data_IF_706898873158
#
_entry.id   IF_706898873158
#
_cell.length_a   1.000
_cell.length_b   1.000
_cell.length_c   1.000
_cell.angle_alpha   90.00
_cell.angle_beta   90.00
_cell.angle_gamma   90.00
#
_symmetry.space_group_name_H-M   'P 1'
#
loop_
_entity.id
_entity.type
_entity.pdbx_description
1 polymer ?
#
# COMPACT_ATOMS: atom_id res chain seq x y z
N UNK A 1 44.97 -32.51 11.10
CA UNK A 1 43.39 -32.89 11.16
C UNK A 1 42.71 -32.01 10.75
N UNK A 2 42.06 -31.58 9.63
CA UNK A 2 41.07 -30.92 8.86
C UNK A 2 40.08 -31.71 8.89
N UNK A 3 38.61 -31.45 9.41
CA UNK A 3 37.55 -32.08 9.10
C UNK A 3 36.68 -30.64 7.97
N UNK A 4 35.83 -31.06 7.56
CA UNK A 4 35.49 -30.12 5.94
C UNK A 4 34.48 -29.33 6.13
N UNK A 5 34.31 -28.16 5.57
CA UNK A 5 32.99 -27.39 5.57
C UNK A 5 31.67 -28.01 4.51
N UNK A 6 30.64 -27.95 5.16
CA UNK A 6 29.42 -28.62 4.21
C UNK A 6 29.17 -26.88 3.35
N UNK A 7 29.42 -26.91 1.91
CA UNK A 7 28.39 -26.36 1.12
C UNK A 7 27.76 -26.51 0.77
N UNK A 8 26.86 -25.63 1.13
CA UNK A 8 25.22 -26.08 0.67
C UNK A 8 25.18 -24.74 -0.82
N UNK A 9 24.61 -25.39 -2.33
CA UNK A 9 24.74 -24.79 -3.12
C UNK A 9 23.92 -23.40 -3.16
N UNK A 10 24.46 -22.47 -3.49
CA UNK A 10 22.99 -21.25 -4.17
C UNK A 10 23.16 -21.48 -5.43
N UNK A 11 22.16 -22.01 -5.48
CA UNK A 11 21.09 -21.85 -7.03
C UNK A 11 20.59 -20.92 -7.51
N UNK A 12 21.23 -19.74 -8.39
CA UNK A 12 20.66 -18.33 -9.13
C UNK A 12 19.54 -18.74 -9.68
N UNK A 13 18.61 -17.84 -9.03
CA UNK A 13 17.48 -17.31 -10.20
C UNK A 13 18.23 -16.55 -11.49
N UNK A 14 18.09 -16.95 -12.76
CA UNK A 14 18.20 -16.42 -13.45
C UNK A 14 16.88 -15.47 -13.86
N UNK A 15 16.72 -13.78 -13.72
CA UNK A 15 16.08 -13.03 -14.24
C UNK A 15 16.25 -13.20 -15.88
N UNK A 16 15.07 -13.54 -16.10
CA UNK A 16 14.78 -13.14 -17.85
C UNK A 16 14.55 -11.87 -18.06
N UNK A 17 15.14 -11.12 -17.83
CA UNK A 17 15.12 -9.66 -18.58
C UNK A 17 14.61 -9.94 -19.89
N UNK A 18 13.19 -9.28 -20.19
CA UNK A 18 12.76 -9.23 -21.31
C UNK A 18 13.16 -7.21 -21.58
N UNK A 19 14.16 -6.82 -22.70
CA UNK A 19 13.88 -6.09 -23.36
C UNK A 19 13.42 -5.68 -23.74
N UNK A 20 12.69 -3.87 -23.66
CA UNK A 20 11.51 -3.33 -24.31
C UNK A 20 11.98 -2.73 -25.39
N UNK A 21 11.99 -3.12 -26.29
CA UNK A 21 12.75 -2.10 -27.77
C UNK A 21 11.71 -0.67 -27.94
N UNK A 22 12.26 0.54 -27.77
CA UNK A 22 11.42 1.68 -28.20
C UNK A 22 11.58 2.27 -29.49
N UNK A 23 11.41 1.80 -30.59
CA UNK A 23 10.99 2.43 -31.81
C UNK A 23 9.57 3.19 -31.93
N UNK A 24 9.92 4.55 -32.15
CA UNK A 24 8.73 6.06 -32.06
C UNK A 24 7.26 5.66 -32.76
N UNK A 25 6.63 5.59 -31.81
CA UNK A 25 4.89 5.58 -32.30
C UNK A 25 3.93 5.80 -31.58
N UNK A 26 3.28 7.25 -32.05
CA UNK A 26 1.99 7.69 -31.19
C UNK A 26 1.57 6.49 -29.91
N UNK A 27 1.63 7.38 -29.25
CA UNK A 27 1.27 6.51 -27.42
C UNK A 27 -0.13 6.32 -27.98
N UNK A 28 -0.54 5.19 -28.55
CA UNK A 28 -1.89 4.66 -28.35
C UNK A 28 -2.46 4.98 -26.83
N UNK A 29 -3.88 5.43 -26.40
CA UNK A 29 -3.87 4.94 -25.32
C UNK A 29 -4.02 4.33 -24.66
N UNK A 30 -2.95 3.63 -23.88
CA UNK A 30 -2.99 2.68 -23.27
C UNK A 30 -3.97 2.57 -22.23
N UNK A 31 -5.11 1.76 -22.19
CA UNK A 31 -6.09 1.14 -21.14
C UNK A 31 -5.36 1.45 -19.78
N UNK A 32 -5.60 2.12 -18.19
CA UNK A 32 -4.51 2.18 -17.84
C UNK A 32 -4.87 1.16 -16.49
N UNK A 33 -4.17 0.15 -16.66
CA UNK A 33 -3.96 -1.17 -15.84
C UNK A 33 -3.47 -1.31 -14.54
N UNK A 34 -4.61 -1.04 -13.49
CA UNK A 34 -4.58 -0.90 -12.02
C UNK A 34 -3.58 -2.38 -11.85
N UNK A 35 -4.53 -3.31 -12.28
CA UNK A 35 -3.11 -5.08 -11.69
C UNK A 35 -1.76 -4.85 -11.98
N UNK A 36 -1.33 -4.14 -13.09
CA UNK A 36 -0.01 -3.97 -12.95
C UNK A 36 0.79 -3.53 -11.96
N UNK A 37 -0.24 -2.35 -10.94
CA UNK A 37 0.83 -2.23 -10.19
C UNK A 37 0.44 -3.41 -8.73
N UNK A 38 -0.43 -3.81 -8.65
CA UNK A 38 -0.61 -5.21 -8.06
C UNK A 38 0.72 -5.93 -8.01
N UNK A 39 0.34 -6.15 -9.25
CA UNK A 39 1.76 -7.50 -9.76
C UNK A 39 3.04 -7.08 -9.48
N UNK A 40 3.26 -5.97 -9.47
CA UNK A 40 4.62 -4.60 -9.12
C UNK A 40 4.79 -4.82 -8.01
N UNK A 41 3.71 -4.69 -6.90
CA UNK A 41 3.76 -4.93 -5.74
C UNK A 41 4.35 -5.94 -4.61
N UNK A 42 3.73 -7.13 -5.41
CA UNK A 42 4.15 -8.09 -4.62
C UNK A 42 4.98 -8.90 -5.39
N UNK A 43 6.06 -8.30 -5.79
CA UNK A 43 7.47 -8.91 -6.44
C UNK A 43 8.06 -9.00 -5.12
N UNK A 44 8.75 -10.01 -4.45
CA UNK A 44 9.07 -9.88 -3.30
C UNK A 44 10.47 -10.24 -3.16
N UNK A 45 10.92 -10.96 -4.07
CA UNK A 45 12.46 -11.43 -4.56
C UNK A 45 13.21 -10.19 -4.70
N UNK A 46 12.98 -8.81 -5.34
CA UNK A 46 13.65 -8.17 -5.68
C UNK A 46 13.97 -7.19 -4.31
N UNK A 47 15.52 -6.34 -4.40
CA UNK A 47 16.20 -5.29 -3.26
C UNK A 47 14.91 -4.60 -3.12
N UNK A 48 14.94 -3.78 -1.94
CA UNK A 48 14.47 -2.90 -1.43
C UNK A 48 14.56 -1.58 -2.48
N UNK A 49 15.26 -1.39 -3.00
CA UNK A 49 15.60 0.00 -4.19
C UNK A 49 14.79 -0.39 -5.20
N UNK A 50 15.04 -1.82 -5.63
CA UNK A 50 14.27 -2.08 -7.00
C UNK A 50 12.88 -1.97 -7.27
N UNK A 51 12.22 -2.66 -5.83
CA UNK A 51 11.15 -2.51 -5.72
C UNK A 51 10.00 -1.40 -5.65
N UNK A 52 10.75 -0.82 -5.23
CA UNK A 52 10.59 0.54 -5.15
C UNK A 52 9.83 1.58 -6.17
N UNK A 53 11.94 1.22 -7.34
CA UNK A 53 11.46 1.76 -8.27
C UNK A 53 10.39 0.77 -9.32
N UNK A 54 10.56 -0.70 -9.03
CA UNK A 54 9.75 -1.09 -9.96
C UNK A 54 7.86 -0.72 -9.49
N UNK A 55 7.48 -0.74 -8.23
CA UNK A 55 6.08 0.03 -8.12
C UNK A 55 6.05 1.35 -8.90
N UNK A 56 6.94 2.03 -8.36
CA UNK A 56 7.24 3.91 -9.04
C UNK A 56 6.51 3.92 -10.81
N UNK A 57 7.10 2.51 -11.56
CA UNK A 57 7.35 2.67 -12.97
C UNK A 57 5.73 1.81 -13.18
N UNK A 58 5.38 1.13 -12.30
CA UNK A 58 4.10 0.65 -12.78
C UNK A 58 2.92 2.06 -11.81
N UNK A 59 3.03 2.86 -11.10
CA UNK A 59 1.98 3.81 -10.75
C UNK A 59 2.83 4.91 -11.50
N UNK A 60 3.54 5.07 -12.16
CA UNK A 60 3.37 6.40 -13.10
C UNK A 60 2.61 6.64 -14.34
N UNK A 61 2.00 5.58 -14.54
CA UNK A 61 0.73 6.04 -16.05
C UNK A 61 -0.54 6.69 -15.29
N UNK A 62 -0.77 6.53 -13.71
CA UNK A 62 -2.24 6.82 -13.02
C UNK A 62 -1.84 7.48 -12.25
N UNK A 63 -0.61 8.57 -12.54
CA UNK A 63 -0.60 9.14 -10.82
C UNK A 63 0.49 10.66 -11.37
N UNK A 64 1.34 9.99 -12.54
CA UNK A 64 2.38 11.55 -13.08
C UNK A 64 1.20 12.20 -14.34
N UNK A 65 1.18 13.33 -13.97
CA UNK A 65 0.57 14.48 -14.61
C UNK A 65 2.24 15.57 -15.35
N UNK A 66 3.03 14.65 -15.92
CA UNK A 66 4.18 15.14 -16.43
C UNK A 66 5.34 15.90 -15.96
N UNK A 67 5.38 15.51 -14.37
CA UNK A 67 6.26 16.33 -13.45
C UNK A 67 7.31 15.39 -12.50
N UNK A 68 7.03 13.74 -13.08
CA UNK A 68 7.40 12.92 -12.54
C UNK A 68 6.77 12.21 -11.37
N UNK A 69 7.63 11.54 -10.33
CA UNK A 69 7.22 11.60 -9.21
C UNK A 69 8.58 11.57 -8.14
N UNK A 70 7.87 11.65 -7.00
CA UNK A 70 8.62 10.99 -5.72
C UNK A 70 8.29 9.77 -5.37
N UNK A 71 8.85 8.81 -4.97
CA UNK A 71 8.75 7.56 -4.48
C UNK A 71 9.92 7.43 -3.06
N UNK A 72 9.14 6.67 -2.10
CA UNK A 72 9.67 6.61 -0.86
C UNK A 72 9.23 5.81 -0.38
N UNK A 73 9.99 5.29 0.70
CA UNK A 73 9.64 4.06 1.88
C UNK A 73 10.22 5.08 3.24
N UNK A 74 9.17 4.80 4.58
CA UNK A 74 9.04 5.46 5.35
C UNK A 74 8.67 4.67 7.10
N UNK A 75 9.26 4.92 8.05
CA UNK A 75 8.61 4.46 9.79
C UNK A 75 8.33 5.50 9.89
N UNK A 76 7.16 5.25 10.86
CA UNK A 76 6.66 6.57 12.11
C UNK A 76 6.24 5.41 13.01
N UNK A 77 6.54 6.22 14.10
CA UNK A 77 6.36 5.70 15.81
C UNK A 77 5.33 7.36 15.99
N UNK A 78 4.08 6.70 16.68
CA UNK A 78 3.44 7.55 16.98
C UNK A 78 3.18 8.47 16.19
N UNK A 79 3.08 9.87 16.71
CA UNK A 79 2.75 11.43 16.26
C UNK A 79 3.53 11.85 15.91
N UNK A 80 4.74 11.50 15.72
CA UNK A 80 6.52 12.10 15.46
C UNK A 80 6.11 12.29 13.37
N UNK A 81 6.94 13.38 13.12
CA UNK A 81 7.03 13.49 11.55
C UNK A 81 7.77 11.89 10.91
N UNK A 82 7.61 11.44 9.94
CA UNK A 82 7.83 10.00 9.63
C UNK A 82 9.09 10.31 8.98
N UNK A 83 9.95 9.10 9.83
CA UNK A 83 11.25 8.83 9.03
C UNK A 83 11.67 8.03 7.72
N UNK A 84 12.24 9.28 6.79
CA UNK A 84 12.11 8.29 4.93
C UNK A 84 13.34 7.87 5.91
N UNK A 85 13.28 6.25 4.97
CA UNK A 85 14.32 5.77 5.01
C UNK A 85 15.41 5.53 3.44
N UNK A 86 14.36 5.66 2.51
CA UNK A 86 14.74 6.03 1.18
C UNK A 86 13.55 7.06 0.08
N UNK A 87 14.28 7.58 -0.48
CA UNK A 87 13.43 8.09 -1.49
C UNK A 87 14.48 8.56 -2.98
N UNK A 88 13.41 8.25 -3.78
CA UNK A 88 13.85 8.42 -5.65
C UNK A 88 13.33 9.87 -6.32
N UNK A 89 13.49 10.37 -7.01
CA UNK A 89 12.87 11.42 -7.42
C UNK A 89 13.03 10.59 -9.08
N UNK A 90 11.81 10.30 -9.62
CA UNK A 90 11.80 9.42 -11.09
C UNK A 90 10.93 10.55 -12.08
N UNK A 91 11.56 10.50 -13.39
CA UNK A 91 10.86 11.31 -14.22
C UNK A 91 10.87 12.79 -13.90
N UNK A 92 11.55 13.17 -13.22
CA UNK A 92 11.29 14.83 -12.39
C UNK A 92 12.23 15.60 -13.44
N UNK A 93 11.70 16.44 -13.87
CA UNK A 93 12.56 17.69 -14.23
C UNK A 93 13.47 17.59 -13.21
N UNK A 94 14.71 18.00 -13.98
CA UNK A 94 16.07 18.49 -13.00
C UNK A 94 15.92 19.57 -12.03
N UNK A 95 15.98 20.74 -12.57
CA UNK A 95 15.25 21.95 -11.78
C UNK A 95 14.12 21.97 -11.21
N UNK A 96 12.93 21.00 -10.84
CA UNK A 96 11.97 20.52 -10.39
C UNK A 96 12.62 19.83 -9.18
N UNK A 97 13.17 18.80 -9.79
CA UNK A 97 14.49 17.95 -8.65
C UNK A 97 14.85 18.82 -7.84
N UNK A 98 16.38 19.96 -8.73
CA UNK A 98 16.64 20.66 -7.08
C UNK A 98 15.96 21.36 -6.37
N UNK A 99 14.57 21.95 -6.64
CA UNK A 99 13.81 22.52 -5.22
C UNK A 99 13.09 21.57 -4.35
N UNK A 100 12.66 20.93 -5.13
CA UNK A 100 11.98 19.77 -4.50
C UNK A 100 11.75 18.88 -2.86
N UNK A 101 13.18 18.87 -2.67
CA UNK A 101 13.41 18.00 -1.24
C UNK A 101 13.53 19.53 -0.15
N UNK A 102 13.82 20.40 -1.03
CA UNK A 102 13.51 21.80 -0.20
C UNK A 102 12.07 22.36 0.38
N UNK A 103 10.87 22.61 -0.28
CA UNK A 103 9.66 22.37 -0.26
C UNK A 103 9.22 21.45 1.13
N UNK A 104 9.04 20.23 1.28
CA UNK A 104 9.05 19.24 1.99
C UNK A 104 9.32 20.08 3.28
N UNK A 105 10.93 20.04 3.12
CA UNK A 105 11.48 20.42 4.73
C UNK A 105 10.92 21.93 4.69
N UNK A 106 10.51 22.51 4.26
CA UNK A 106 10.54 24.13 4.51
C UNK A 106 8.71 23.88 5.20
N UNK A 107 7.79 22.68 5.25
CA UNK A 107 6.95 22.88 5.94
C UNK A 107 7.15 22.67 7.09
N UNK A 108 5.67 23.49 8.45
CA UNK A 108 5.97 23.01 10.01
C UNK A 108 5.92 21.62 9.98
N UNK A 109 6.44 21.06 11.26
CA UNK A 109 6.43 19.43 11.48
C UNK A 109 4.54 18.92 11.72
N UNK A 110 4.26 20.13 11.87
CA UNK A 110 2.32 19.65 11.83
C UNK A 110 1.77 19.42 10.51
N UNK A 111 2.23 20.50 9.46
CA UNK A 111 1.76 19.75 7.98
C UNK A 111 2.59 18.72 7.47
N UNK A 112 3.81 18.53 8.27
CA UNK A 112 4.66 17.49 7.16
C UNK A 112 4.33 15.89 7.73
N UNK A 113 3.60 15.83 9.00
CA UNK A 113 2.52 15.02 9.31
C UNK A 113 0.84 14.34 8.45
N UNK A 114 0.97 15.70 8.18
CA UNK A 114 -0.50 15.34 7.43
C UNK A 114 -1.01 14.30 6.38
N UNK A 115 0.32 13.94 5.50
CA UNK A 115 -0.12 13.17 4.23
C UNK A 115 0.14 11.65 4.85
N UNK A 116 0.23 11.82 6.12
CA UNK A 116 0.36 10.34 6.78
C UNK A 116 -0.48 10.32 7.57
N UNK A 117 -1.43 10.99 8.45
CA UNK A 117 -3.08 10.74 8.56
C UNK A 117 -3.97 11.08 7.74
N UNK A 118 -4.20 11.71 6.97
CA UNK A 118 -4.99 12.30 6.38
C UNK A 118 -5.21 10.90 4.67
N UNK A 119 -4.22 10.03 5.16
CA UNK A 119 -4.34 8.72 4.11
C UNK A 119 -5.66 7.98 3.48
N UNK A 120 -5.38 7.52 2.99
CA UNK A 120 -3.79 6.97 2.35
C UNK A 120 -4.18 7.90 0.98
N UNK A 121 -5.24 8.65 0.29
CA UNK A 121 -4.60 9.54 -0.73
C UNK A 121 -5.08 11.13 -0.47
N UNK A 122 -4.73 12.04 -0.94
CA UNK A 122 -5.42 13.32 -0.27
C UNK A 122 -4.47 14.31 -1.56
N UNK A 123 -4.81 15.43 -1.72
CA UNK A 123 -3.99 16.35 -2.37
C UNK A 123 -3.53 17.35 -1.49
N UNK A 124 -2.92 18.07 -2.26
CA UNK A 124 -1.64 18.95 -1.55
C UNK A 124 -2.76 20.30 -1.17
N UNK A 125 -3.93 20.63 -2.18
CA UNK A 125 -4.65 21.49 -1.51
C UNK A 125 -5.70 21.44 -0.42
N UNK A 126 -6.07 19.72 -0.67
CA UNK A 126 -7.32 19.43 0.67
C UNK A 126 -6.62 19.00 2.03
N UNK A 127 -5.27 18.68 1.87
CA UNK A 127 -4.63 18.06 3.22
C UNK A 127 -4.75 20.30 4.18
N UNK A 128 -4.43 20.79 3.33
CA UNK A 128 -4.21 22.18 3.46
C UNK A 128 -5.58 22.84 3.89
N UNK A 129 -6.64 22.33 3.28
CA UNK A 129 -7.75 22.47 3.67
C UNK A 129 -8.16 23.87 2.79
N UNK A 130 -7.45 24.31 1.79
CA UNK A 130 -7.70 25.26 0.69
C UNK A 130 -8.15 24.78 -0.44
N UNK A 131 -9.02 26.29 -1.18
CA UNK A 131 -9.19 25.93 -2.68
C UNK A 131 -8.49 26.87 -3.17
N UNK A 132 -8.93 27.95 -4.09
CA UNK A 132 -8.35 28.34 -4.94
C UNK A 132 -6.67 29.46 -4.31
N UNK A 133 -7.37 29.81 -2.99
CA UNK A 133 -6.02 30.54 -2.21
C UNK A 133 -4.94 29.45 -1.92
N UNK A 134 -5.27 28.51 -1.95
CA UNK A 134 -3.70 26.88 -2.45
C UNK A 134 -2.67 27.79 -3.19
N UNK A 135 -2.84 28.73 -4.02
CA UNK A 135 -2.64 29.16 -4.97
C UNK A 135 -1.41 30.42 -4.66
N UNK A 136 -2.00 31.11 -3.18
CA UNK A 136 -1.51 31.78 -2.56
C UNK A 136 0.01 31.81 -1.93
N UNK A 137 -0.02 30.72 -1.41
CA UNK A 137 0.77 30.00 -0.72
C UNK A 137 2.59 30.62 -0.82
N UNK A 138 3.55 30.71 -0.03
CA UNK A 138 4.87 31.12 -0.56
C UNK A 138 5.53 30.11 -1.25
N UNK A 139 5.35 28.95 -0.85
CA UNK A 139 5.63 27.78 -1.79
C UNK A 139 5.19 27.76 -3.17
N UNK A 140 4.17 27.44 -3.30
CA UNK A 140 3.67 27.82 -4.57
C UNK A 140 3.94 28.63 -5.56
N UNK A 141 3.30 30.00 -4.92
CA UNK A 141 3.73 31.28 -5.77
C UNK A 141 5.26 31.66 -6.48
N UNK A 142 6.25 31.04 -5.23
CA UNK A 142 7.36 31.56 -5.39
C UNK A 142 8.01 30.22 -5.65
N UNK A 143 7.47 28.91 -5.83
CA UNK A 143 8.12 27.68 -6.12
C UNK A 143 7.29 27.35 -7.15
N UNK A 144 6.85 26.47 -7.11
CA UNK A 144 5.89 25.59 -7.78
C UNK A 144 5.14 26.02 -9.13
N UNK A 145 5.03 27.22 -8.98
CA UNK A 145 4.06 27.64 -9.78
C UNK A 145 4.76 27.90 -10.98
N UNK A 146 5.73 28.19 -11.53
CA UNK A 146 6.56 28.49 -12.52
C UNK A 146 7.37 27.06 -13.23
N UNK A 147 7.10 26.06 -12.74
CA UNK A 147 6.83 24.87 -13.24
C UNK A 147 5.78 24.24 -13.93
N UNK A 148 4.58 25.02 -14.00
CA UNK A 148 3.20 24.39 -14.18
C UNK A 148 2.54 23.80 -13.38
N UNK A 149 3.39 23.71 -11.90
CA UNK A 149 2.99 22.60 -10.75
C UNK A 149 1.85 23.55 -9.91
N UNK A 150 0.47 23.80 -9.86
CA UNK A 150 -0.50 23.87 -8.96
C UNK A 150 -1.07 23.47 -8.00
N UNK A 151 -0.66 21.99 -7.98
CA UNK A 151 -1.11 21.27 -6.78
C UNK A 151 -0.45 19.92 -6.63
N UNK A 152 -0.59 19.31 -5.67
CA UNK A 152 -0.23 17.42 -5.56
C UNK A 152 -1.13 16.39 -5.21
N UNK A 153 -0.32 15.51 -5.87
CA UNK A 153 -1.41 14.16 -4.73
C UNK A 153 -0.39 13.43 -3.96
N UNK A 154 -0.77 12.95 -3.04
CA UNK A 154 0.15 11.91 -1.77
C UNK A 154 -0.81 10.75 -1.78
N UNK A 155 -0.25 9.77 -2.18
CA UNK A 155 -0.64 7.92 -1.85
C UNK A 155 0.52 7.37 -0.50
N UNK A 156 -0.22 7.14 0.32
CA UNK A 156 0.29 6.75 1.36
C UNK A 156 -0.35 5.34 1.84
N UNK A 157 0.98 4.37 1.20
CA UNK A 157 0.45 3.19 1.43
C UNK A 157 1.25 2.67 3.44
N UNK A 158 0.72 2.59 4.55
CA UNK A 158 0.87 1.93 5.85
C UNK A 158 0.12 1.25 6.30
N UNK A 159 0.52 0.42 7.14
CA UNK A 159 -0.47 -0.30 7.97
C UNK A 159 -0.54 0.49 9.51
N UNK A 160 -1.28 0.05 10.50
CA UNK A 160 -1.14 0.20 11.84
C UNK A 160 0.49 -0.15 13.10
N UNK A 161 1.20 -0.97 11.87
CA UNK A 161 2.18 -1.08 12.31
C UNK A 161 3.68 0.07 12.13
N UNK A 162 2.89 0.93 11.27
CA UNK A 162 3.89 2.11 10.91
C UNK A 162 5.15 2.72 9.86
N UNK A 163 5.07 1.67 9.17
CA UNK A 163 6.06 1.25 8.28
C UNK A 163 5.29 1.29 6.75
N UNK A 164 5.63 2.32 5.51
CA UNK A 164 5.13 2.03 4.58
C UNK A 164 6.16 2.57 3.18
N UNK A 165 5.22 2.43 2.35
CA UNK A 165 5.71 3.38 1.06
C UNK A 165 4.83 4.21 0.87
N UNK A 166 5.28 5.50 -0.25
CA UNK A 166 4.51 6.21 -0.74
C UNK A 166 4.69 6.99 -1.83
N UNK A 167 4.06 7.54 -2.18
CA UNK A 167 3.48 8.54 -3.74
C UNK A 167 3.90 10.01 -3.86
N UNK A 168 4.24 10.89 -4.67
CA UNK A 168 3.97 12.19 -4.74
C UNK A 168 4.33 12.32 -6.14
N UNK A 169 3.03 13.26 -6.86
CA UNK A 169 3.13 13.78 -7.66
C UNK A 169 2.80 15.16 -8.10
N UNK A 170 3.08 15.93 -8.76
CA UNK A 170 2.39 17.18 -9.20
C UNK A 170 1.27 16.73 -10.27
N UNK A 171 0.11 18.52 -9.96
CA UNK A 171 -1.05 18.68 -10.64
C UNK A 171 -1.12 19.71 -11.37
N UNK A 172 -1.57 20.01 -12.72
CA UNK A 172 -1.68 21.19 -13.42
C UNK A 172 -2.74 22.22 -12.60
N UNK A 173 -3.31 21.69 -12.13
CA UNK A 173 -4.39 22.49 -11.45
C UNK A 173 -5.16 22.06 -10.22
N UNK A 174 -5.24 22.75 -9.25
CA UNK A 174 -5.84 23.12 -7.82
C UNK A 174 -6.99 22.33 -7.88
N UNK A 175 -7.44 21.36 -7.05
CA UNK A 175 -8.77 20.48 -6.78
C UNK A 175 -8.45 19.55 -6.01
N UNK A 176 -9.04 19.43 -4.82
CA UNK A 176 -9.17 18.37 -4.47
C UNK A 176 -9.65 16.85 -4.74
N UNK A 177 -8.74 16.01 -4.11
CA UNK A 177 -8.94 14.30 -5.06
C UNK A 177 -10.51 14.00 -4.95
N UNK A 178 -10.91 13.59 -5.78
CA UNK A 178 -12.47 13.31 -6.53
C UNK A 178 -12.58 11.49 -5.42
N UNK A 179 -13.89 11.44 -4.56
CA UNK A 179 -14.28 10.04 -4.25
C UNK A 179 -13.63 8.70 -5.08
N UNK A 180 -14.00 8.90 -6.15
CA UNK A 180 -13.45 7.60 -7.18
C UNK A 180 -12.21 7.37 -7.20
N UNK A 181 -11.45 8.45 -6.97
CA UNK A 181 -9.73 8.42 -7.26
C UNK A 181 -9.46 7.93 -5.72
N UNK A 182 -10.04 8.50 -5.08
CA UNK A 182 -10.03 7.78 -3.57
C UNK A 182 -9.80 6.69 -3.03
N UNK A 183 -11.22 6.30 -3.97
CA UNK A 183 -11.69 4.87 -3.74
C UNK A 183 -10.26 3.83 -4.17
N UNK A 184 -10.15 4.29 -5.61
CA UNK A 184 -8.97 3.55 -6.43
C UNK A 184 -7.34 3.31 -5.83
N UNK A 185 -6.91 4.29 -5.71
CA UNK A 185 -5.42 4.55 -4.88
C UNK A 185 -6.01 3.80 -3.24
N UNK A 186 -7.12 4.02 -2.46
CA UNK A 186 -6.84 3.43 -1.05
C UNK A 186 -7.15 2.15 -1.53
N UNK A 187 -7.68 1.26 -2.25
CA UNK A 187 -7.48 -0.02 -2.62
C UNK A 187 -5.91 -0.43 -3.01
N UNK A 188 -5.37 0.41 -4.27
CA UNK A 188 -3.76 -0.07 -4.56
C UNK A 188 -2.92 0.39 -2.97
N UNK A 189 -3.05 1.33 -2.20
CA UNK A 189 -2.54 1.40 -1.13
C UNK A 189 -2.63 0.27 -0.03
N UNK A 190 -4.01 -0.31 -0.03
CA UNK A 190 -3.89 -1.68 1.03
C UNK A 190 -3.18 -2.72 0.56
N UNK A 191 -2.96 -2.91 -0.67
CA UNK A 191 -2.20 -3.34 -1.43
C UNK A 191 -0.73 -3.81 -1.21
N UNK A 192 0.01 -2.09 -1.34
CA UNK A 192 0.95 -1.74 -1.35
C UNK A 192 1.23 -1.95 0.43
N UNK A 193 0.54 -1.68 0.93
CA UNK A 193 1.40 -1.98 2.46
C UNK A 193 1.20 -3.53 2.81
N UNK A 194 0.14 -3.92 2.26
CA UNK A 194 0.31 -5.55 2.55
C UNK A 194 1.28 -6.36 1.89
N UNK A 195 1.72 -5.40 0.67
CA UNK A 195 2.97 -6.65 0.30
C UNK A 195 4.05 -5.73 0.80
N UNK A 196 4.65 -4.61 0.89
CA UNK A 196 5.72 -4.41 2.02
C UNK A 196 5.79 -4.90 3.19
N UNK A 197 4.72 -5.01 3.54
CA UNK A 197 4.60 -6.25 5.05
C UNK A 197 5.34 -7.37 4.94
N UNK A 198 5.19 -8.07 3.84
CA UNK A 198 5.10 -9.57 3.67
C UNK A 198 6.55 -9.60 3.27
N UNK A 199 7.17 -8.49 2.58
CA UNK A 199 8.42 -8.22 2.10
C UNK A 199 9.70 -8.43 3.38
N UNK A 200 9.28 -7.48 4.10
CA UNK A 200 9.79 -7.50 5.37
C UNK A 200 9.76 -8.35 6.31
N UNK A 201 8.88 -9.05 6.17
CA UNK A 201 8.40 -10.63 7.16
C UNK A 201 9.45 -11.45 6.23
N UNK A 202 9.52 -11.82 5.13
CA UNK A 202 10.31 -12.89 4.24
C UNK A 202 11.32 -13.11 4.18
N UNK A 203 12.00 -11.23 4.60
CA UNK A 203 13.57 -10.83 4.69
C UNK A 203 13.84 -11.57 6.29
N UNK A 204 13.03 -11.41 6.81
CA UNK A 204 13.04 -11.58 8.94
C UNK A 204 13.17 -13.01 8.40
N UNK A 205 12.67 -13.76 7.74
CA UNK A 205 12.83 -15.23 7.81
C UNK A 205 11.23 -16.21 8.12
N UNK A 206 11.15 -17.29 7.12
CA UNK A 206 9.77 -18.22 7.11
C UNK A 206 9.21 -17.89 7.96
N UNK A 207 9.85 -17.91 9.04
CA UNK A 207 9.09 -17.86 10.70
C UNK A 207 8.01 -17.00 11.09
N UNK A 208 8.57 -15.98 10.30
CA UNK A 208 7.25 -14.32 10.07
C UNK A 208 6.59 -14.00 9.19
N UNK A 209 6.60 -15.07 8.33
CA UNK A 209 5.35 -14.95 7.12
C UNK A 209 4.99 -16.75 6.86
N UNK A 210 4.93 -17.41 7.90
CA UNK A 210 4.78 -18.85 7.61
C UNK A 210 3.65 -19.12 5.92
N UNK A 211 4.19 -20.16 5.32
CA UNK A 211 3.11 -20.90 4.26
C UNK A 211 2.40 -21.51 4.65
N UNK A 212 0.84 -20.78 5.15
CA UNK A 212 -0.37 -21.42 5.39
C UNK A 212 -1.31 -21.95 4.05
N UNK A 213 -1.01 -22.10 2.56
CA UNK A 213 -1.65 -22.92 2.01
C UNK A 213 -1.48 -22.53 0.35
N UNK A 214 -1.09 -23.53 -0.18
CA UNK A 214 -0.31 -23.84 -1.72
C UNK A 214 -1.98 -23.88 -2.52
N UNK A 215 -2.39 -23.52 -3.56
CA UNK A 215 -3.55 -23.86 -4.83
C UNK A 215 -3.22 -23.72 -6.02
N UNK A 216 -3.88 -24.33 -6.98
CA UNK A 216 -3.91 -23.64 -8.32
C UNK A 216 -4.66 -22.87 -8.73
N UNK A 217 -4.38 -22.24 -10.02
CA UNK A 217 -5.26 -21.56 -10.39
C UNK A 217 -6.94 -21.58 -10.69
N UNK A 218 -7.40 -23.06 -10.48
CA UNK A 218 -8.05 -23.73 -10.20
C UNK A 218 -9.12 -23.51 -9.30
N UNK A 219 -8.28 -23.04 -8.05
CA UNK A 219 -8.41 -23.11 -6.80
C UNK A 219 -8.75 -24.76 -6.25
N UNK A 220 -7.78 -25.44 -6.63
CA UNK A 220 -7.49 -26.92 -6.14
C UNK A 220 -6.66 -26.66 -5.55
N UNK A 221 -6.62 -27.32 -4.03
CA UNK A 221 -5.26 -27.03 -2.87
C UNK A 221 -4.64 -27.95 -2.92
N UNK A 222 -3.51 -27.96 -2.91
CA UNK A 222 -2.10 -28.86 -2.91
C UNK A 222 -1.46 -29.36 -1.28
N UNK A 223 -1.38 -28.15 -0.76
CA UNK A 223 -1.04 -28.11 0.81
C UNK A 223 -1.78 -27.32 1.31
N UNK A 224 -1.73 -27.23 3.13
CA UNK A 224 -2.29 -26.39 3.88
C UNK A 224 -1.87 -26.97 5.53
N UNK A 225 -1.42 -25.75 6.32
CA UNK A 225 -0.77 -25.30 7.49
C UNK A 225 -1.74 -24.89 8.13
N UNK A 226 -1.49 -25.37 9.84
CA UNK A 226 -2.43 -24.57 10.82
C UNK A 226 -3.26 -24.10 10.55
N UNK A 227 -3.92 -22.80 10.60
CA UNK A 227 -5.74 -22.73 10.74
C UNK A 227 -6.30 -22.69 9.33
N UNK A 228 -5.11 -22.17 8.34
CA UNK A 228 -5.75 -22.86 6.83
C UNK A 228 -5.96 -23.97 6.39
N UNK A 229 -5.61 -25.21 7.88
CA UNK A 229 -6.64 -26.88 7.23
C UNK A 229 -7.69 -26.50 7.72
N UNK A 230 -8.67 -25.52 8.63
CA UNK A 230 -10.11 -25.61 8.70
C UNK A 230 -10.84 -25.30 7.23
N UNK A 231 -12.23 -26.53 7.49
CA UNK A 231 -12.87 -25.90 6.37
C UNK A 231 -13.33 -24.75 5.60
N UNK A 232 -13.39 -24.16 6.63
CA UNK A 232 -13.90 -22.57 6.38
C UNK A 232 -12.66 -21.59 6.25
N UNK A 233 -11.85 -21.66 6.66
CA UNK A 233 -10.63 -20.89 5.96
C UNK A 233 -10.23 -21.23 5.00
N UNK A 234 -10.19 -22.94 4.40
CA UNK A 234 -10.22 -23.28 2.62
C UNK A 234 -10.69 -22.60 1.93
N UNK A 235 -12.14 -23.21 2.16
CA UNK A 235 -13.34 -22.17 1.30
C UNK A 235 -13.11 -21.04 1.50
N UNK A 236 -12.97 -20.00 2.66
CA UNK A 236 -12.40 -18.80 2.03
C UNK A 236 -11.05 -18.54 1.10
N UNK A 237 -10.13 -19.23 1.41
CA UNK A 237 -8.94 -18.98 0.81
C UNK A 237 -9.20 -19.38 -0.81
N UNK A 238 -10.07 -20.72 -1.18
CA UNK A 238 -10.08 -20.62 -2.29
C UNK A 238 -11.34 -19.62 -2.96
N UNK A 239 -12.17 -19.51 -2.67
CA UNK A 239 -13.42 -18.43 -3.40
C UNK A 239 -12.30 -16.80 -3.45
N UNK A 240 -10.99 -16.53 -2.66
CA UNK A 240 -10.05 -15.45 -3.26
C UNK A 240 -9.34 -15.88 -3.94
N UNK A 241 -8.67 -17.11 -4.09
CA UNK A 241 -7.99 -17.40 -5.49
C UNK A 241 -8.97 -17.29 -6.73
N UNK A 242 -9.86 -18.02 -6.78
CA UNK A 242 -11.11 -17.58 -7.91
C UNK A 242 -11.54 -16.53 -8.16
N UNK A 243 -11.61 -15.07 -7.19
CA UNK A 243 -11.98 -14.06 -7.75
C UNK A 243 -10.70 -13.37 -8.38
N UNK A 244 -9.41 -13.49 -7.69
CA UNK A 244 -7.90 -13.18 -8.26
C UNK A 244 -8.00 -13.62 -10.03
N UNK A 245 -8.18 -14.81 -10.00
CA UNK A 245 -7.88 -15.15 -11.43
C UNK A 245 -8.93 -14.68 -12.41
N UNK A 246 -10.63 -14.54 -12.08
CA UNK A 246 -11.39 -13.75 -12.45
C UNK A 246 -11.13 -11.98 -12.41
N UNK A 247 -10.56 -11.90 -11.77
CA UNK A 247 -10.47 -9.96 -12.00
C UNK A 247 -8.88 -10.22 -13.20
N UNK A 248 -8.00 -11.36 -12.72
CA UNK A 248 -6.66 -11.32 -14.34
C UNK A 248 -7.65 -11.65 -15.49
N UNK A 249 -8.70 -12.10 -15.91
CA UNK A 249 -9.43 -12.34 -17.28
C UNK A 249 -9.83 -10.81 -17.62
N UNK A 250 -10.63 -11.33 -18.63
CA UNK A 250 -11.46 -9.96 -19.01
C UNK A 250 -11.48 -9.07 -18.41
N UNK A 251 -11.51 -9.19 -17.03
CA UNK A 251 -12.21 -7.91 -15.99
C UNK A 251 -10.99 -7.14 -16.11
N UNK A 252 -9.60 -7.21 -16.11
CA UNK A 252 -8.39 -6.46 -16.29
C UNK A 252 -8.34 -5.29 -17.12
N UNK A 253 -9.28 -5.33 -18.30
CA UNK A 253 -9.03 -4.57 -19.82
C UNK A 253 -10.52 -3.81 -19.54
N UNK A 254 -11.89 -4.64 -18.89
CA UNK A 254 -13.36 -4.20 -19.10
C UNK A 254 -13.79 -3.24 -17.98
N UNK A 255 -13.25 -3.74 -16.97
CA UNK A 255 -13.56 -3.21 -15.93
C UNK A 255 -12.55 -3.14 -14.59
N UNK A 256 -11.49 -2.11 -14.83
CA UNK A 256 -10.41 -2.50 -13.99
C UNK A 256 -10.58 -2.11 -12.54
N UNK A 257 -11.57 -1.51 -12.35
CA UNK A 257 -11.86 -0.63 -10.83
C UNK A 257 -12.39 -1.83 -9.93
N UNK A 258 -13.47 -2.78 -10.75
CA UNK A 258 -14.18 -4.08 -10.72
C UNK A 258 -12.99 -5.18 -10.17
N UNK A 259 -12.44 -5.23 -10.78
CA UNK A 259 -11.06 -6.23 -10.76
C UNK A 259 -10.21 -5.87 -9.86
N UNK A 260 -9.41 -4.45 -9.77
CA UNK A 260 -9.25 -4.03 -8.41
C UNK A 260 -9.79 -4.57 -7.30
N UNK A 261 -11.31 -4.19 -6.95
CA UNK A 261 -12.66 -4.50 -6.08
C UNK A 261 -12.35 -5.69 -5.34
N UNK A 262 -12.16 -6.64 -6.47
CA UNK A 262 -12.22 -7.89 -6.37
C UNK A 262 -11.42 -8.75 -6.22
N UNK A 263 -9.95 -8.18 -5.83
CA UNK A 263 -9.08 -8.66 -5.30
C UNK A 263 -8.71 -7.74 -4.07
N UNK A 264 -8.85 -8.94 -2.80
CA UNK A 264 -8.91 -8.29 -1.49
C UNK A 264 -7.30 -7.98 -0.89
N UNK A 265 -6.60 -7.23 -0.23
CA UNK A 265 -5.10 -7.00 -0.08
C UNK A 265 -5.09 -8.11 1.30
N UNK A 266 -5.79 -8.69 1.88
CA UNK A 266 -5.69 -9.48 3.01
C UNK A 266 -7.20 -10.55 2.80
N UNK A 267 -6.99 -12.02 2.77
CA UNK A 267 -7.89 -12.79 3.68
C UNK A 267 -8.42 -13.30 3.77
N UNK A 268 -9.34 -12.52 5.26
CA UNK A 268 -9.83 -12.88 6.64
C UNK A 268 -9.08 -12.50 7.30
N UNK A 269 -8.27 -11.11 7.07
CA UNK A 269 -7.51 -10.59 8.40
C UNK A 269 -6.36 -10.88 8.35
N UNK A 270 -6.01 -12.14 7.92
CA UNK A 270 -4.67 -12.92 8.39
C UNK A 270 -3.80 -13.21 6.97
N UNK A 271 -4.47 -13.31 5.49
CA UNK A 271 -3.54 -14.42 4.89
C UNK A 271 -3.13 -13.02 3.85
N UNK A 272 -2.06 -13.27 2.95
CA UNK A 272 -2.11 -12.82 1.43
C UNK A 272 -2.14 -13.40 0.63
N UNK A 273 -2.27 -13.18 -0.75
CA UNK A 273 -2.49 -14.17 -1.55
C UNK A 273 -1.35 -13.97 -2.44
N UNK A 274 -0.22 -14.82 -3.25
CA UNK A 274 0.96 -14.53 -3.69
C UNK A 274 1.08 -15.75 -5.03
N UNK A 275 1.63 -14.59 -5.91
CA UNK A 275 1.37 -16.08 -7.18
C UNK A 275 3.14 -16.44 -6.81
N UNK A 276 3.04 -18.17 -7.09
CA UNK A 276 4.75 -18.37 -6.90
C UNK A 276 4.80 -19.38 -8.44
N UNK A 277 5.88 -19.15 -9.15
CA UNK A 277 5.93 -19.51 -10.50
C UNK A 277 7.75 -20.23 -10.47
N UNK A 278 6.98 -22.01 -10.13
CA UNK A 278 7.88 -22.80 -10.05
C UNK A 278 8.94 -22.60 -11.45
N UNK A 279 10.45 -23.34 -11.55
CA UNK A 279 10.95 -23.83 -12.82
C UNK A 279 10.48 -24.29 -13.99
N UNK A 280 9.24 -25.46 -13.63
CA UNK A 280 8.44 -25.79 -15.26
C UNK A 280 7.28 -24.71 -15.29
N UNK A 281 7.20 -23.88 -15.25
CA UNK A 281 6.54 -22.96 -15.52
C UNK A 281 5.05 -23.04 -14.97
N UNK A 282 4.83 -24.00 -14.24
CA UNK A 282 3.68 -24.22 -13.56
C UNK A 282 3.51 -22.77 -12.10
N UNK A 283 2.12 -22.19 -12.13
CA UNK A 283 1.89 -21.10 -11.63
C UNK A 283 0.77 -21.87 -10.16
N UNK A 284 1.17 -21.64 -9.13
CA UNK A 284 0.94 -21.84 -7.60
C UNK A 284 0.38 -20.48 -7.28
N UNK A 285 -0.71 -20.18 -6.82
CA UNK A 285 -1.05 -19.50 -5.30
C UNK A 285 -0.99 -19.20 -3.87
N UNK A 286 -0.22 -18.80 -3.41
CA UNK A 286 0.18 -19.28 -2.58
C UNK A 286 -0.29 -18.04 -1.11
N UNK A 287 -0.91 -18.63 0.17
CA UNK A 287 -1.41 -18.12 1.29
C UNK A 287 0.10 -18.27 2.15
N UNK A 288 0.20 -16.45 2.25
CA UNK A 288 1.29 -16.32 3.67
C UNK A 288 0.64 -15.82 4.77
N UNK A 289 0.82 -15.82 6.12
CA UNK A 289 -0.04 -15.07 7.08
C UNK A 289 1.07 -14.02 6.97
N UNK A 290 -0.13 -12.88 7.10
CA UNK A 290 0.16 -11.19 6.60
C UNK A 290 -0.26 -10.38 7.75
N UNK A 291 -0.98 -10.84 8.81
CA UNK A 291 -1.55 -9.82 9.59
C UNK A 291 -1.41 -8.73 10.21
N UNK A 292 -1.83 -7.31 9.81
CA UNK A 292 -1.24 -6.41 10.45
C UNK A 292 -1.15 -6.74 11.66
N UNK A 293 0.26 -6.03 12.37
CA UNK A 293 0.17 -5.49 13.62
C UNK A 293 0.03 -4.23 14.12
N UNK A 294 -0.94 -4.28 15.22
CA UNK A 294 -1.56 -2.59 15.70
C UNK A 294 -1.17 -2.34 17.12
N UNK A 295 -0.57 -1.50 17.47
CA UNK A 295 -0.27 -0.56 18.79
C UNK A 295 -1.64 -0.63 19.03
N UNK A 296 -1.60 -0.02 20.05
CA UNK A 296 -3.05 0.77 20.82
C UNK A 296 -3.35 0.10 22.73
N UNK A 297 -4.11 -0.02 23.18
CA UNK A 297 -4.44 0.11 24.80
C UNK A 297 -4.81 -1.53 24.57
N UNK A 298 -4.28 -2.19 25.90
CA UNK A 298 -4.29 -3.80 26.09
C UNK A 298 -5.62 -4.26 26.72
N UNK A 299 -6.65 -3.38 26.94
CA UNK A 299 -7.82 -3.28 26.93
C UNK A 299 -8.67 -3.58 25.69
N UNK A 300 -8.29 -3.36 24.26
CA UNK A 300 -8.82 -3.85 23.14
C UNK A 300 -8.15 -4.85 22.47
N UNK A 301 -9.25 -5.75 22.09
CA UNK A 301 -8.32 -7.33 21.48
C UNK A 301 -7.81 -6.86 19.86
N UNK A 302 -7.28 -7.61 19.41
CA UNK A 302 -6.15 -7.35 18.12
C UNK A 302 -6.70 -6.76 16.99
N UNK A 303 -8.34 -7.18 17.04
CA UNK A 303 -8.50 -6.86 15.59
C UNK A 303 -9.16 -5.45 15.97
N UNK A 304 -9.80 -4.94 16.97
CA UNK A 304 -10.47 -3.97 17.32
C UNK A 304 -9.00 -2.70 17.67
N UNK A 305 -7.57 -3.08 17.70
CA UNK A 305 -6.66 -2.17 17.94
C UNK A 305 -6.50 -2.10 15.91
N UNK A 306 -6.06 -3.37 15.36
CA UNK A 306 -6.23 -2.92 13.80
C UNK A 306 -7.07 -1.70 13.47
N UNK A 307 -8.39 -1.92 13.62
CA UNK A 307 -9.69 -1.07 12.99
C UNK A 307 -8.99 0.58 13.73
N UNK A 308 -8.71 0.69 14.61
CA UNK A 308 -8.45 2.05 15.57
C UNK A 308 -7.53 2.22 15.07
N UNK A 309 -6.23 1.48 14.73
CA UNK A 309 -4.66 1.98 14.32
C UNK A 309 -5.25 2.53 12.54
N UNK A 310 -5.78 1.98 11.52
CA UNK A 310 -6.23 2.12 10.55
C UNK A 310 -6.87 3.25 10.49
N UNK A 311 -8.08 3.93 11.05
CA UNK A 311 -8.98 4.34 11.45
C UNK A 311 -7.95 5.97 11.86
N UNK A 312 -6.93 5.53 12.48
CA UNK A 312 -5.73 6.59 13.05
C UNK A 312 -4.90 7.04 11.75
N UNK A 313 -4.93 6.40 10.96
CA UNK A 313 -3.94 6.67 9.51
C UNK A 313 -5.52 7.57 8.38
N UNK A 314 -6.37 7.03 8.55
CA UNK A 314 -7.24 8.36 7.94
C UNK A 314 -8.27 7.23 7.41
N UNK A 315 -8.25 6.37 7.52
CA UNK A 315 -8.78 4.99 6.50
C UNK A 315 -10.38 5.25 7.10
N UNK A 316 -11.38 5.14 6.11
CA UNK A 316 -13.05 5.41 6.14
C UNK A 316 -13.19 4.02 6.43
N UNK A 317 -14.20 3.46 7.01
CA UNK A 317 -15.10 2.03 7.17
C UNK A 317 -14.78 0.97 6.08
N UNK A 318 -15.08 1.47 5.02
CA UNK A 318 -15.08 0.84 3.68
C UNK A 318 -13.69 0.16 3.05
N UNK A 319 -12.48 0.81 3.39
CA UNK A 319 -11.25 1.13 3.11
C UNK A 319 -11.01 0.08 4.42
N UNK A 320 -11.10 0.47 5.48
CA UNK A 320 -10.58 -0.58 6.65
C UNK A 320 -11.32 -2.03 6.35
N UNK A 321 -12.88 -2.00 5.78
CA UNK A 321 -13.02 -3.44 5.37
C UNK A 321 -12.25 -4.38 4.06
N UNK A 322 -11.83 -3.62 3.26
CA UNK A 322 -10.84 -3.65 2.33
C UNK A 322 -9.99 -4.14 2.57
N UNK A 323 -9.01 -3.46 3.17
CA UNK A 323 -7.65 -3.60 3.86
C UNK A 323 -8.04 -4.96 4.57
N UNK A 324 -9.17 -5.43 5.50
CA UNK A 324 -8.47 -6.50 6.06
C UNK A 324 -9.75 -7.71 5.73
N UNK A 325 -9.92 -7.71 4.74
CA UNK A 325 -10.65 -8.95 3.98
C UNK A 325 -11.98 -8.86 4.57
N UNK A 326 -12.36 -8.14 5.46
CA UNK A 326 -13.79 -8.59 6.30
C UNK A 326 -15.08 -7.55 5.75
N UNK A 327 -16.18 -8.21 6.03
CA UNK A 327 -17.51 -7.34 6.14
C UNK A 327 -17.53 -5.90 6.51
N UNK A 328 -17.91 -5.17 5.82
CA UNK A 328 -18.03 -3.40 6.36
C UNK A 328 -18.91 -3.06 7.69
N UNK A 329 -19.86 -4.37 7.62
CA UNK A 329 -20.87 -4.69 9.06
C UNK A 329 -19.80 -4.26 10.31
N UNK A 330 -19.21 -5.60 10.17
CA UNK A 330 -18.29 -5.81 11.29
C UNK A 330 -17.15 -4.84 11.87
N UNK A 331 -16.88 -4.19 11.02
CA UNK A 331 -15.74 -3.09 11.02
C UNK A 331 -16.38 -1.73 11.99
N UNK A 332 -17.88 -1.94 11.66
CA UNK A 332 -18.72 -0.72 12.65
C UNK A 332 -19.05 -1.48 13.67
N UNK A 333 -19.00 -2.38 13.83
CA UNK A 333 -19.41 -3.20 14.95
C UNK A 333 -18.23 -3.15 15.96
N UNK A 334 -16.94 -3.31 15.45
CA UNK A 334 -15.61 -3.38 16.04
C UNK A 334 -15.09 -2.26 16.26
N UNK A 335 -16.01 -1.07 15.66
CA UNK A 335 -15.38 0.51 16.05
C UNK A 335 -16.54 1.17 16.85
N UNK A 336 -17.67 0.40 16.98
CA UNK A 336 -18.58 0.40 18.43
C UNK A 336 -17.87 0.03 19.34
N UNK A 337 -17.44 -1.72 19.87
CA UNK A 337 -16.40 -1.91 20.98
C UNK A 337 -15.61 -0.93 21.35
N UNK A 338 -15.11 -0.42 20.42
CA UNK A 338 -13.67 0.44 20.55
C UNK A 338 -14.09 1.66 21.42
N UNK A 339 -15.22 2.11 21.08
CA UNK A 339 -15.14 3.72 21.13
C UNK A 339 -16.03 3.12 22.63
N UNK A 340 -16.99 1.96 23.21
CA UNK A 340 -17.44 1.37 24.34
C UNK A 340 -16.52 1.45 25.24
N UNK A 341 -15.25 0.50 24.92
CA UNK A 341 -14.40 -0.03 25.96
C UNK A 341 -13.73 1.16 25.89
N UNK A 342 -13.46 2.56 25.13
CA UNK A 342 -12.35 3.87 25.68
C UNK A 342 -13.37 5.16 25.85
N UNK A 343 -14.49 4.77 26.54
CA UNK A 343 -15.53 5.52 27.01
C UNK A 343 -16.23 6.87 26.24
N UNK A 344 -15.72 6.52 24.64
CA UNK A 344 -15.96 7.64 23.72
C UNK A 344 -17.69 7.69 22.84
N UNK A 345 -18.06 8.91 22.43
CA UNK A 345 -19.38 8.19 21.90
C UNK A 345 -19.52 8.77 20.14
N UNK A 346 -18.26 9.38 19.53
CA UNK A 346 -17.91 9.76 18.25
C UNK A 346 -16.56 9.61 18.01
N UNK A 347 -16.40 9.08 16.73
CA UNK A 347 -15.04 8.71 15.93
C UNK A 347 -14.06 10.14 16.06
N UNK A 348 -14.57 11.25 15.68
CA UNK A 348 -13.99 12.65 16.39
C UNK A 348 -13.44 12.17 17.81
N UNK A 349 -14.15 11.96 18.24
CA UNK A 349 -13.81 12.33 20.02
C UNK A 349 -12.55 10.72 20.06
N UNK A 350 -12.84 9.89 19.32
CA UNK A 350 -12.12 8.55 19.38
C UNK A 350 -10.65 9.03 18.91
N UNK A 351 -10.62 9.22 17.64
CA UNK A 351 -9.58 9.77 17.14
C UNK A 351 -8.61 10.69 18.34
N UNK A 352 -9.05 11.83 18.52
CA UNK A 352 -8.55 12.79 19.77
C UNK A 352 -7.91 12.17 20.43
N UNK A 353 -8.31 11.17 20.99
CA UNK A 353 -8.05 10.07 22.77
C UNK A 353 -7.04 9.13 22.44
N UNK A 354 -7.04 8.74 20.88
CA UNK A 354 -5.98 7.71 20.48
C UNK A 354 -4.55 8.42 20.21
N UNK A 355 -4.76 9.79 20.06
CA UNK A 355 -3.80 10.70 19.57
C UNK A 355 -3.09 11.27 21.16
N UNK A 356 -4.37 11.68 22.03
CA UNK A 356 -3.76 12.22 22.95
C UNK A 356 -3.01 10.55 24.47
N UNK A 357 -3.49 9.73 24.27
CA UNK A 357 -2.69 8.81 24.53
C UNK A 357 -1.40 7.92 23.94
N UNK A 358 -0.51 8.50 25.50
CA UNK A 358 0.65 7.91 24.66
C UNK A 358 1.05 6.26 24.34
N UNK A 359 1.25 6.34 23.16
CA UNK A 359 1.54 4.47 22.96
C UNK A 359 2.25 3.62 23.87
N UNK A 360 1.91 3.00 24.52
CA UNK A 360 1.87 2.01 26.12
C UNK A 360 3.26 0.74 25.06
N UNK A 361 4.11 1.03 24.94
CA UNK A 361 5.17 0.41 24.69
C UNK A 361 4.91 -1.04 24.43
#
# INVERSE_FOLDING_TARGET
MQSPAVQAPCTGLMLAQRGWDIVGGRMKSRRLDLLHVLEAAYQLESSHEEWLKSVAEAVRPHLDDTFGLAAFEFERTGDEPPTILQSQHLWMPEALAAVYPGMFASMSPELRVRPFKLGPCVSGSEMMNMKAEFADLPQMKNGLQKFGMFDSIWITATDPAGRGCGFHAGRKAIGWTKPAEKRTWGQLAAHLASALRLRYRMREGEARAPLAAVFDPSGKLHDATGDAQEADARGTLRDAVLKIEKARGRQRLNAPTEALGSWQALVAGKWSLVDQVELDGRRYIVARENEPRARGPSALSPRERQVLGYAQLGHHDKLIAYELGIEPSTVRVLMGRVKSKLGVRTRAELLKRADEAPAQR
#
